data_IF_469580354271
#
_entry.id   IF_469580354271
#
_cell.length_a   1.000
_cell.length_b   1.000
_cell.length_c   1.000
_cell.angle_alpha   90.00
_cell.angle_beta   90.00
_cell.angle_gamma   90.00
#
_symmetry.space_group_name_H-M   'P 1'
#
loop_
_entity.id
_entity.type
_entity.pdbx_description
1 polymer ?
#
# COMPACT_ATOMS: atom_id res chain seq x y z
N UNK A 1 -11.41 -56.20 -46.48
CA UNK A 1 -9.50 -55.55 -46.10
C UNK A 1 -9.90 -54.59 -45.86
N UNK A 2 -11.09 -53.76 -47.10
CA UNK A 2 -10.57 -52.44 -46.76
C UNK A 2 -11.68 -51.60 -45.47
N UNK A 3 -12.50 -52.50 -44.93
CA UNK A 3 -12.97 -51.40 -43.74
C UNK A 3 -12.34 -51.39 -42.60
N UNK A 4 -11.10 -52.04 -42.16
CA UNK A 4 -10.25 -51.45 -40.57
C UNK A 4 -9.29 -51.24 -40.96
N UNK A 5 -9.07 -50.50 -41.86
CA UNK A 5 -7.73 -49.36 -42.37
C UNK A 5 -8.83 -48.32 -42.11
N UNK A 6 -9.69 -48.34 -42.80
CA UNK A 6 -10.72 -46.75 -42.56
C UNK A 6 -11.18 -47.22 -40.94
N UNK A 7 -11.58 -47.49 -40.37
CA UNK A 7 -11.62 -47.13 -39.06
C UNK A 7 -10.30 -47.39 -37.81
N UNK A 8 -9.28 -47.53 -38.36
CA UNK A 8 -7.97 -47.15 -37.69
C UNK A 8 -7.43 -45.47 -38.37
N UNK A 9 -8.07 -45.17 -39.32
CA UNK A 9 -7.90 -43.72 -39.52
C UNK A 9 -8.74 -42.45 -39.46
N UNK A 10 -10.52 -43.42 -39.15
CA UNK A 10 -10.95 -42.03 -38.62
C UNK A 10 -10.55 -42.42 -37.03
N UNK A 11 -10.34 -43.43 -36.27
CA UNK A 11 -10.20 -43.79 -34.71
C UNK A 11 -8.50 -42.61 -34.36
N UNK A 12 -7.34 -42.42 -35.43
CA UNK A 12 -6.80 -41.21 -35.45
C UNK A 12 -7.17 -40.02 -35.69
N UNK A 13 -8.50 -39.71 -36.00
CA UNK A 13 -8.51 -38.24 -36.29
C UNK A 13 -8.75 -37.53 -34.86
N UNK A 14 -8.32 -36.67 -34.47
CA UNK A 14 -8.65 -35.53 -33.15
C UNK A 14 -10.32 -35.56 -33.28
N UNK A 15 -11.07 -35.75 -34.56
CA UNK A 15 -12.61 -35.30 -34.20
C UNK A 15 -13.15 -36.54 -33.47
N UNK A 16 -13.04 -37.90 -33.29
CA UNK A 16 -13.19 -38.87 -32.65
C UNK A 16 -13.16 -38.42 -31.18
N UNK A 17 -12.01 -38.14 -30.67
CA UNK A 17 -11.77 -38.37 -29.49
C UNK A 17 -12.85 -37.58 -28.89
N UNK A 18 -13.47 -38.42 -27.29
CA UNK A 18 -14.40 -37.83 -26.85
C UNK A 18 -14.61 -36.22 -26.24
N UNK A 19 -13.16 -36.23 -26.20
CA UNK A 19 -13.01 -34.69 -25.28
C UNK A 19 -12.53 -33.35 -26.56
N UNK A 20 -13.28 -34.26 -28.18
CA UNK A 20 -12.83 -33.35 -29.19
C UNK A 20 -13.94 -31.88 -29.18
N UNK A 21 -14.89 -32.25 -28.86
CA UNK A 21 -16.41 -31.50 -28.89
C UNK A 21 -16.39 -30.78 -27.41
N UNK A 22 -15.72 -31.30 -26.07
CA UNK A 22 -15.59 -30.78 -25.04
C UNK A 22 -15.30 -29.06 -25.23
N UNK A 23 -13.77 -29.79 -25.76
CA UNK A 23 -12.26 -28.79 -25.10
C UNK A 23 -12.67 -27.42 -26.34
N UNK A 24 -13.09 -27.72 -27.64
CA UNK A 24 -13.35 -26.90 -28.38
C UNK A 24 -13.90 -25.65 -28.50
N UNK A 25 -15.11 -26.31 -28.14
CA UNK A 25 -16.62 -25.46 -27.65
C UNK A 25 -16.98 -25.19 -26.58
N UNK A 26 -16.11 -23.94 -25.96
CA UNK A 26 -15.82 -23.51 -24.85
C UNK A 26 -16.52 -21.84 -25.25
N UNK A 27 -17.67 -21.39 -25.56
CA UNK A 27 -18.13 -20.53 -26.54
C UNK A 27 -18.84 -19.75 -24.69
N UNK A 28 -17.06 -19.14 -24.24
CA UNK A 28 -17.45 -17.93 -23.00
C UNK A 28 -18.56 -17.52 -22.82
N UNK A 29 -19.28 -17.73 -22.01
CA UNK A 29 -20.93 -17.34 -21.39
C UNK A 29 -20.66 -15.86 -21.64
N UNK A 30 -21.65 -14.71 -22.23
CA UNK A 30 -21.70 -13.70 -22.26
C UNK A 30 -21.45 -12.66 -20.80
N UNK A 31 -21.70 -13.54 -19.67
CA UNK A 31 -20.81 -12.74 -18.27
C UNK A 31 -19.48 -13.24 -18.23
N UNK A 32 -18.53 -14.23 -18.98
CA UNK A 32 -17.25 -14.32 -18.66
C UNK A 32 -16.59 -13.26 -19.26
N UNK A 33 -17.15 -13.62 -21.04
CA UNK A 33 -16.81 -12.42 -22.20
C UNK A 33 -16.58 -10.56 -21.19
N UNK A 34 -17.94 -10.58 -20.94
CA UNK A 34 -17.99 -8.92 -20.06
C UNK A 34 -17.03 -8.80 -18.47
N UNK A 35 -17.10 -10.14 -18.20
CA UNK A 35 -16.02 -10.08 -16.79
C UNK A 35 -14.46 -9.86 -17.33
N UNK A 36 -14.16 -10.55 -18.28
CA UNK A 36 -13.22 -10.15 -19.03
C UNK A 36 -12.53 -9.31 -19.69
N UNK A 37 -13.52 -8.50 -20.20
CA UNK A 37 -13.59 -6.86 -20.35
C UNK A 37 -13.19 -5.92 -19.63
N UNK A 38 -13.93 -6.70 -18.47
CA UNK A 38 -13.96 -5.87 -17.35
C UNK A 38 -12.64 -5.63 -16.58
N UNK A 39 -11.74 -6.85 -16.46
CA UNK A 39 -10.36 -7.05 -15.76
C UNK A 39 -9.14 -6.57 -16.77
N UNK A 40 -9.09 -6.41 -18.29
CA UNK A 40 -8.84 -5.88 -19.53
C UNK A 40 -8.58 -4.43 -19.04
N UNK A 41 -9.64 -4.00 -18.98
CA UNK A 41 -9.98 -2.60 -18.34
C UNK A 41 -9.48 -2.06 -17.37
N UNK A 42 -9.41 -2.98 -16.39
CA UNK A 42 -8.52 -2.28 -15.03
C UNK A 42 -7.38 -2.66 -14.97
N UNK A 43 -6.95 -3.62 -15.27
CA UNK A 43 -5.43 -3.70 -15.88
C UNK A 43 -4.99 -2.63 -16.49
N UNK A 44 -5.63 -2.15 -17.44
CA UNK A 44 -5.14 -0.84 -18.77
C UNK A 44 -5.15 0.37 -17.63
N UNK A 45 -5.90 0.37 -16.85
CA UNK A 45 -6.27 1.56 -16.30
C UNK A 45 -5.49 1.92 -15.05
N UNK A 46 -4.53 0.31 -14.20
CA UNK A 46 -3.32 0.54 -13.42
C UNK A 46 -2.18 0.00 -14.01
N UNK A 47 -2.15 0.29 -15.36
CA UNK A 47 -0.94 0.14 -15.73
C UNK A 47 -0.35 1.14 -16.88
N UNK A 48 0.92 1.86 -16.87
CA UNK A 48 1.16 3.22 -17.59
C UNK A 48 2.06 2.20 -19.07
N UNK A 49 1.30 2.17 -20.16
CA UNK A 49 1.51 1.42 -21.43
C UNK A 49 2.71 2.10 -21.62
N UNK A 50 2.97 3.11 -21.84
CA UNK A 50 4.11 4.22 -22.45
C UNK A 50 5.82 3.68 -21.88
N UNK A 51 5.24 3.04 -20.95
CA UNK A 51 6.43 2.89 -19.73
C UNK A 51 6.59 1.86 -19.50
N UNK A 52 6.89 0.63 -20.27
CA UNK A 52 6.91 -0.84 -20.89
C UNK A 52 5.88 -1.94 -19.68
N UNK A 53 4.28 -1.15 -19.85
CA UNK A 53 3.95 -1.37 -18.37
C UNK A 53 3.74 -1.70 -17.17
N UNK A 54 4.21 -0.45 -16.72
CA UNK A 54 4.61 -0.84 -15.07
C UNK A 54 3.53 -0.42 -14.53
N UNK A 55 3.05 -0.87 -13.42
CA UNK A 55 2.12 -1.18 -12.50
C UNK A 55 1.80 -0.16 -11.42
N UNK A 56 0.50 0.17 -11.38
CA UNK A 56 0.45 1.24 -10.48
C UNK A 56 0.63 0.66 -9.03
N UNK A 57 1.33 1.28 -8.44
CA UNK A 57 1.65 0.24 -6.79
C UNK A 57 1.03 1.22 -5.87
N UNK A 58 0.56 0.02 -4.81
CA UNK A 58 -0.28 0.38 -3.57
C UNK A 58 0.73 0.65 -2.87
N UNK A 59 0.87 1.78 -2.32
CA UNK A 59 2.29 2.12 -1.71
C UNK A 59 1.43 2.58 -0.56
N UNK A 60 2.52 1.61 0.53
CA UNK A 60 2.05 1.62 2.15
C UNK A 60 2.62 2.28 2.87
N UNK A 61 2.39 2.75 3.97
CA UNK A 61 2.48 4.23 4.59
C UNK A 61 4.24 4.30 5.40
N UNK A 62 4.99 3.40 5.25
CA UNK A 62 6.90 3.48 4.87
C UNK A 62 7.55 3.54 3.81
N UNK A 63 6.75 3.15 2.27
CA UNK A 63 6.86 3.71 1.02
C UNK A 63 6.91 4.69 0.96
N UNK A 64 5.79 5.52 1.37
CA UNK A 64 5.34 6.56 1.12
C UNK A 64 6.21 7.53 1.63
N UNK A 65 6.49 7.10 3.05
CA UNK A 65 7.41 8.43 3.95
C UNK A 65 8.78 8.00 2.84
N UNK A 66 9.24 7.07 2.48
CA UNK A 66 10.43 7.01 1.66
C UNK A 66 10.00 7.78 0.66
N UNK A 67 8.94 7.72 -0.06
CA UNK A 67 9.27 9.13 -1.26
C UNK A 67 9.36 10.50 -1.17
N UNK A 68 8.38 10.18 0.27
CA UNK A 68 8.31 11.49 0.67
C UNK A 68 10.05 12.13 1.29
N UNK A 69 10.74 11.43 1.34
CA UNK A 69 12.21 11.49 2.04
C UNK A 69 13.04 11.94 0.80
N UNK A 70 12.53 11.64 -0.55
CA UNK A 70 13.81 11.86 -1.73
C UNK A 70 13.14 13.29 -1.88
N UNK A 71 11.96 14.15 -1.73
CA UNK A 71 12.23 15.48 -2.05
C UNK A 71 13.27 16.54 -0.57
N UNK A 72 13.55 15.80 0.26
CA UNK A 72 14.74 16.29 0.70
C UNK A 72 16.16 16.09 0.88
N UNK A 73 16.40 15.28 -0.51
CA UNK A 73 17.89 14.37 -0.95
C UNK A 73 18.59 15.82 -1.34
N UNK A 74 18.36 17.25 -1.29
CA UNK A 74 19.11 18.30 -1.96
C UNK A 74 19.90 18.73 -0.39
N UNK A 75 20.11 17.98 1.05
CA UNK A 75 20.28 18.15 2.17
C UNK A 75 21.79 17.22 2.61
N UNK A 76 21.18 16.19 1.77
CA UNK A 76 22.80 15.23 1.32
C UNK A 76 23.96 15.70 0.44
N UNK A 77 23.58 16.52 -0.47
CA UNK A 77 24.77 17.06 -1.47
C UNK A 77 24.96 18.54 -0.86
N UNK A 78 26.38 18.83 0.09
CA UNK A 78 26.63 20.17 0.05
C UNK A 78 26.57 21.09 -1.11
N UNK A 79 26.70 21.10 -1.97
CA UNK A 79 26.36 21.90 -3.13
C UNK A 79 24.97 22.35 -3.19
N UNK A 80 23.83 21.57 -2.77
CA UNK A 80 22.59 21.39 -3.07
C UNK A 80 21.82 22.20 -1.70
N UNK A 81 22.62 22.08 -0.64
CA UNK A 81 22.01 22.05 0.81
C UNK A 81 21.41 24.02 0.93
N UNK A 82 21.43 24.54 -0.01
CA UNK A 82 20.95 26.06 0.13
C UNK A 82 19.69 26.01 -0.37
N UNK A 83 19.28 25.00 -1.62
CA UNK A 83 18.32 24.74 -2.35
C UNK A 83 17.37 24.25 -1.31
N UNK A 84 16.43 25.12 -1.97
CA UNK A 84 14.37 25.15 -0.90
C UNK A 84 14.05 23.31 -1.95
N UNK A 85 13.80 22.09 -0.72
CA UNK A 85 13.13 21.01 -1.50
C UNK A 85 12.12 21.30 -2.71
N UNK A 86 12.34 20.35 -3.55
CA UNK A 86 11.25 20.61 -4.91
C UNK A 86 10.12 20.17 -4.41
N UNK A 87 9.25 21.11 -4.74
CA UNK A 87 7.66 21.06 -3.91
C UNK A 87 7.35 19.69 -5.16
N UNK A 88 7.29 18.95 -4.97
CA UNK A 88 6.23 17.58 -6.05
C UNK A 88 5.02 18.31 -5.91
N UNK A 89 4.02 18.42 -7.24
CA UNK A 89 2.68 18.61 -7.13
C UNK A 89 2.22 17.22 -5.87
N UNK A 90 1.08 17.48 -5.23
CA UNK A 90 1.34 16.31 -4.41
C UNK A 90 -0.09 15.56 -4.76
N UNK A 91 0.08 15.11 -6.23
CA UNK A 91 -0.30 13.15 -7.10
C UNK A 91 0.89 12.91 -6.99
N UNK A 92 0.70 11.93 -5.93
CA UNK A 92 1.91 10.93 -5.68
C UNK A 92 2.18 9.94 -6.70
N UNK A 93 3.20 10.18 -7.24
CA UNK A 93 3.14 8.99 -8.19
C UNK A 93 2.79 7.68 -8.03
N UNK A 94 1.90 8.09 -9.12
CA UNK A 94 1.07 6.44 -8.86
C UNK A 94 1.67 5.03 -9.16
N UNK A 95 2.70 5.56 -10.21
CA UNK A 95 3.36 4.36 -10.80
C UNK A 95 5.10 5.10 -10.13
N UNK A 96 5.70 3.97 -9.46
CA UNK A 96 6.81 3.63 -8.77
C UNK A 96 7.56 2.40 -8.74
N UNK A 97 8.12 2.16 -8.72
CA UNK A 97 9.30 0.73 -8.48
C UNK A 97 10.66 0.66 -7.68
N UNK A 98 10.31 0.13 -6.83
CA UNK A 98 11.71 0.17 -6.01
C UNK A 98 12.37 -1.16 -6.32
N UNK A 99 13.99 -0.92 -6.45
CA UNK A 99 14.57 -1.33 -6.78
C UNK A 99 15.88 -1.65 -6.28
N UNK A 100 16.68 -2.01 -6.57
CA UNK A 100 18.14 -2.18 -5.56
C UNK A 100 19.08 -2.43 -7.04
N UNK A 101 20.11 -2.11 -6.38
CA UNK A 101 21.34 -1.84 -7.27
C UNK A 101 21.97 -3.13 -6.79
N UNK A 102 22.39 -4.15 -8.12
CA UNK A 102 23.09 -5.03 -8.54
C UNK A 102 24.57 -4.51 -8.41
N UNK A 103 25.63 -5.45 -7.67
CA UNK A 103 27.35 -5.37 -8.30
C UNK A 103 27.66 -3.89 -7.77
N UNK A 104 26.93 -3.43 -6.42
CA UNK A 104 28.09 -2.17 -6.13
C UNK A 104 28.75 -1.91 -5.38
N UNK A 105 29.64 -3.19 -5.16
CA UNK A 105 30.92 -3.73 -4.33
C UNK A 105 30.62 -3.84 -2.79
N UNK A 106 29.50 -2.90 -2.49
CA UNK A 106 29.10 -2.56 -0.59
C UNK A 106 28.85 -4.03 -0.11
N UNK A 107 29.38 -4.57 0.96
CA UNK A 107 29.64 -5.64 1.88
C UNK A 107 27.81 -5.96 2.14
N UNK A 108 27.45 -6.90 2.10
CA UNK A 108 26.33 -7.72 2.26
C UNK A 108 25.63 -6.92 3.71
N UNK A 109 26.06 -6.96 4.61
CA UNK A 109 25.92 -6.81 6.16
C UNK A 109 25.77 -5.15 6.44
N UNK A 110 26.04 -4.80 5.46
CA UNK A 110 26.53 -2.85 5.51
C UNK A 110 25.20 -2.86 4.38
N UNK A 111 24.23 -3.69 3.83
CA UNK A 111 22.90 -3.22 2.79
C UNK A 111 22.17 -2.96 3.96
N UNK A 112 20.98 -2.26 3.54
CA UNK A 112 19.80 -1.72 4.29
C UNK A 112 18.74 -1.92 3.77
N UNK A 113 17.68 -2.05 4.07
CA UNK A 113 16.52 -2.26 3.85
C UNK A 113 15.44 -1.16 3.14
N UNK A 114 16.18 -0.32 3.44
CA UNK A 114 15.32 1.34 3.11
C UNK A 114 16.25 2.23 2.95
N UNK A 115 15.73 3.17 1.87
CA UNK A 115 16.57 4.32 1.58
C UNK A 115 17.25 5.21 3.07
N UNK A 116 16.35 5.17 3.84
CA UNK A 116 15.57 6.16 4.81
C UNK A 116 17.24 5.68 5.77
N UNK A 117 17.22 4.55 6.15
CA UNK A 117 18.36 3.45 7.10
C UNK A 117 19.57 3.71 6.82
N UNK A 118 20.03 3.20 5.45
CA UNK A 118 21.19 3.72 4.38
C UNK A 118 21.52 5.39 4.81
N UNK A 119 20.60 6.39 4.68
CA UNK A 119 20.69 7.69 4.82
C UNK A 119 21.32 8.21 6.26
N UNK A 120 20.79 7.49 7.39
CA UNK A 120 20.87 7.30 8.93
C UNK A 120 21.89 7.34 8.78
N UNK A 121 22.31 6.13 8.52
CA UNK A 121 23.80 5.26 8.57
C UNK A 121 24.95 6.06 7.96
N UNK A 122 24.59 6.92 6.97
CA UNK A 122 25.76 7.35 6.34
C UNK A 122 25.77 8.98 7.25
N UNK A 123 24.71 9.43 8.36
CA UNK A 123 25.23 10.85 8.45
C UNK A 123 24.42 10.57 9.75
N UNK A 124 26.00 10.68 11.09
CA UNK A 124 25.75 9.80 12.30
C UNK A 124 25.07 11.08 12.77
N UNK A 125 24.96 12.33 12.61
CA UNK A 125 24.65 13.58 12.58
C UNK A 125 23.37 13.92 13.56
N UNK A 126 22.28 13.03 11.95
CA UNK A 126 20.71 12.98 11.28
C UNK A 126 20.37 12.16 12.93
N UNK A 127 20.70 11.11 12.86
CA UNK A 127 20.79 9.96 13.90
C UNK A 127 20.53 10.69 15.81
N UNK A 128 21.00 11.59 15.63
CA UNK A 128 21.62 12.08 17.10
C UNK A 128 20.07 13.29 17.32
N UNK A 129 19.49 13.42 15.82
CA UNK A 129 19.01 15.06 15.69
C UNK A 129 17.21 14.13 15.95
N UNK A 130 17.28 12.66 15.32
CA UNK A 130 15.86 12.33 15.42
C UNK A 130 15.86 11.61 16.46
N UNK A 131 16.79 11.10 17.11
CA UNK A 131 16.49 10.30 18.35
C UNK A 131 16.13 11.49 19.32
N UNK A 132 16.46 13.08 19.34
CA UNK A 132 15.99 14.00 20.47
C UNK A 132 14.70 14.37 19.60
N UNK A 133 14.13 14.14 18.46
CA UNK A 133 13.11 14.54 18.55
C UNK A 133 12.02 13.83 18.29
N UNK A 134 12.03 12.29 18.27
CA UNK A 134 11.74 11.11 18.72
C UNK A 134 11.05 11.26 20.23
N UNK A 135 12.17 11.58 20.85
CA UNK A 135 11.84 11.57 22.29
C UNK A 135 10.90 12.49 23.27
N UNK A 136 11.16 13.63 22.09
CA UNK A 136 10.16 14.96 22.45
C UNK A 136 8.76 14.82 21.44
N UNK A 137 8.48 14.11 20.98
CA UNK A 137 7.21 13.33 20.15
C UNK A 137 6.93 12.24 21.10
N UNK A 138 7.22 11.60 21.94
CA UNK A 138 6.66 10.67 22.41
C UNK A 138 6.31 11.35 23.68
N UNK A 139 7.04 12.04 23.91
CA UNK A 139 6.62 13.26 25.67
C UNK A 139 5.89 13.96 25.35
N UNK A 140 5.70 14.26 24.27
CA UNK A 140 4.39 14.97 23.61
C UNK A 140 2.91 14.31 23.37
N UNK A 141 2.87 13.31 23.03
CA UNK A 141 2.29 12.27 22.52
C UNK A 141 1.35 11.61 24.06
N UNK A 142 2.32 11.46 25.24
CA UNK A 142 2.25 10.72 26.20
C UNK A 142 1.38 12.04 26.84
N UNK A 143 1.83 13.08 26.91
CA UNK A 143 0.73 14.19 27.46
C UNK A 143 -0.35 14.37 27.17
N UNK A 144 -0.60 14.49 25.86
CA UNK A 144 -1.57 14.77 24.61
C UNK A 144 -2.86 13.58 25.14
N UNK A 145 -2.40 12.28 25.24
CA UNK A 145 -3.02 10.97 25.40
C UNK A 145 -3.48 11.13 27.18
N UNK A 146 -2.53 11.72 28.10
CA UNK A 146 -3.10 12.23 29.29
C UNK A 146 -3.99 13.12 29.63
N UNK A 147 -4.18 14.49 28.88
CA UNK A 147 -5.40 15.75 28.65
C UNK A 147 -6.37 14.76 28.24
N UNK A 148 -6.62 14.57 27.12
CA UNK A 148 -7.44 13.44 26.57
C UNK A 148 -8.44 12.72 27.24
N UNK A 149 -7.21 12.16 28.12
CA UNK A 149 -7.99 11.27 28.69
C UNK A 149 -8.94 11.30 30.12
N UNK A 150 -8.01 12.56 30.45
CA UNK A 150 -8.83 13.94 31.57
C UNK A 150 -10.01 14.88 31.60
N UNK A 151 -10.07 14.93 29.89
CA UNK A 151 -11.43 16.06 29.32
C UNK A 151 -12.25 15.05 29.26
N UNK A 152 -12.15 13.48 28.85
CA UNK A 152 -13.17 12.38 28.68
C UNK A 152 -13.90 11.98 30.04
N UNK A 153 -12.72 11.66 31.04
CA UNK A 153 -13.02 11.69 32.36
C UNK A 153 -14.14 12.62 33.01
N UNK A 154 -13.65 13.95 32.80
CA UNK A 154 -15.02 15.02 33.49
C UNK A 154 -16.30 15.08 32.43
N UNK A 155 -16.25 14.58 31.32
CA UNK A 155 -17.24 14.96 30.59
C UNK A 155 -18.50 13.42 30.69
N UNK A 156 -17.35 12.45 30.88
CA UNK A 156 -18.26 11.13 31.63
C UNK A 156 -19.23 11.46 32.89
N UNK A 157 -17.97 11.91 33.77
CA UNK A 157 -18.45 12.78 35.50
C UNK A 157 -19.57 13.43 35.05
N UNK A 158 -20.02 14.56 34.20
CA UNK A 158 -20.67 15.54 34.23
C UNK A 158 -22.14 14.92 33.49
N UNK A 159 -21.68 13.69 32.70
CA UNK A 159 -22.89 13.12 32.15
C UNK A 159 -23.44 12.33 32.93
N UNK A 160 -22.43 11.41 34.02
CA UNK A 160 -23.08 10.64 34.98
C UNK A 160 -23.79 11.57 36.06
N UNK A 161 -23.50 12.67 36.78
CA UNK A 161 -24.04 13.49 37.67
C UNK A 161 -25.57 14.60 36.72
N UNK A 162 -25.55 14.76 35.47
CA UNK A 162 -26.36 15.11 35.16
C UNK A 162 -27.93 13.95 34.63
N UNK A 163 -27.44 12.49 34.69
CA UNK A 163 -28.32 11.30 34.77
C UNK A 163 -28.76 10.88 36.44
N UNK A 164 -27.94 11.40 37.61
CA UNK A 164 -28.33 11.23 38.40
C UNK A 164 -29.31 12.29 39.23
N UNK A 165 -29.07 13.55 38.91
CA UNK A 165 -30.38 14.58 39.12
C UNK A 165 -30.85 14.75 38.89
N UNK A 166 -31.43 13.99 37.31
CA UNK A 166 -32.73 13.53 36.32
C UNK A 166 -33.29 12.64 37.17
N UNK A 167 -32.63 11.73 37.87
CA UNK A 167 -33.42 10.42 38.42
C UNK A 167 -34.18 11.23 39.42
N UNK A 168 -33.10 12.00 40.58
CA UNK A 168 -33.68 12.53 42.13
C UNK A 168 -34.49 13.73 41.65
N UNK A 169 -35.20 14.84 40.38
CA UNK A 169 -36.16 14.63 40.27
C UNK A 169 -37.22 14.60 39.61
N UNK A 170 -37.00 13.06 39.30
CA UNK A 170 -38.46 12.67 38.91
C UNK A 170 -39.04 11.81 40.16
N UNK A 171 -38.16 11.25 40.67
CA UNK A 171 -38.60 10.79 42.48
C UNK A 171 -39.40 11.86 43.13
N UNK A 172 -39.17 13.07 43.34
CA UNK A 172 -39.73 13.67 43.80
C UNK A 172 -40.87 14.32 43.36
N UNK A 173 -41.81 14.32 42.37
CA UNK A 173 -42.88 14.15 41.23
C UNK A 173 -43.49 13.04 41.54
N UNK A 174 -43.19 11.71 42.02
CA UNK A 174 -44.06 10.72 42.81
C UNK A 174 -44.55 10.59 43.94
N UNK A 175 -44.13 11.77 44.82
CA UNK A 175 -44.37 11.45 46.15
C UNK A 175 -45.22 13.24 46.01
#
# INVERSE_FOLDING_TARGET
MASSSVKAIMAKAVTTSPTFFSDSNSVKGRKEQKDAIRKERKERAATLSQWYGMKKVNLGAEERRELELLQFRNFINPELKHQAPKKSNTEQSEFVEFGFFAGTGRNKRRRLKSFADEWIAENPELEQVVARRLKRNVRLNRKTKQLMAKKAAREAARVKAKKSSKRFKKKDMIL
#
